data_IF_346855375092
#
_entry.id   IF_346855375092
#
_cell.length_a   1.000
_cell.length_b   1.000
_cell.length_c   1.000
_cell.angle_alpha   90.00
_cell.angle_beta   90.00
_cell.angle_gamma   90.00
#
_symmetry.space_group_name_H-M   'P 1'
#
loop_
_entity.id
_entity.type
_entity.pdbx_description
1 polymer ?
#
# COMPACT_ATOMS: atom_id res chain seq x y z
N UNK A 1 21.80 30.89 24.86
CA UNK A 1 22.27 29.50 24.14
C UNK A 1 20.76 29.33 24.88
N UNK A 2 19.94 28.78 25.80
CA UNK A 2 19.03 28.52 26.24
C UNK A 2 18.01 28.29 25.03
N UNK A 3 17.56 29.65 24.11
CA UNK A 3 16.45 29.51 23.37
C UNK A 3 17.20 28.84 22.08
N UNK A 4 18.74 27.88 21.95
CA UNK A 4 18.66 27.11 21.01
C UNK A 4 18.46 25.97 21.21
N UNK A 5 18.64 25.57 22.40
CA UNK A 5 18.23 24.09 23.11
C UNK A 5 16.61 23.85 23.07
N UNK A 6 16.23 25.03 23.09
CA UNK A 6 14.79 24.99 23.45
C UNK A 6 13.95 24.76 21.74
N UNK A 7 14.14 25.26 21.00
CA UNK A 7 14.02 25.14 19.49
C UNK A 7 14.38 24.05 19.05
N UNK A 8 15.38 23.29 19.03
CA UNK A 8 16.11 21.73 19.10
C UNK A 8 15.18 20.83 19.76
N UNK A 9 15.18 20.69 20.90
CA UNK A 9 13.86 20.13 21.64
C UNK A 9 12.71 20.37 20.87
N UNK A 10 11.74 21.19 20.72
CA UNK A 10 10.57 21.09 20.19
C UNK A 10 10.54 20.57 18.45
N UNK A 11 12.03 21.40 18.03
CA UNK A 11 11.93 20.23 16.32
C UNK A 11 11.97 18.45 16.62
N UNK A 12 12.30 17.92 18.19
CA UNK A 12 13.11 16.68 18.09
C UNK A 12 11.82 15.79 18.47
N UNK A 13 10.82 16.74 19.14
CA UNK A 13 9.67 16.14 19.49
C UNK A 13 8.08 15.92 18.67
N UNK A 14 8.50 17.16 17.36
CA UNK A 14 7.75 17.15 15.96
C UNK A 14 7.82 15.48 15.19
N UNK A 15 9.07 15.32 15.18
CA UNK A 15 9.47 14.38 14.19
C UNK A 15 9.32 12.70 15.11
N UNK A 16 8.94 12.75 16.26
CA UNK A 16 9.01 11.63 16.97
C UNK A 16 7.71 10.09 16.67
N UNK A 17 6.70 11.51 15.91
CA UNK A 17 5.62 10.46 15.52
C UNK A 17 5.36 9.51 14.12
N UNK A 18 6.20 9.84 13.24
CA UNK A 18 6.54 8.86 12.33
C UNK A 18 6.69 7.71 12.09
N UNK A 19 6.68 6.93 13.19
CA UNK A 19 7.35 5.73 13.06
C UNK A 19 6.53 4.28 12.39
N UNK A 20 5.42 5.01 12.70
CA UNK A 20 4.21 3.17 11.72
C UNK A 20 3.42 4.30 10.44
N UNK A 21 3.96 5.79 9.74
CA UNK A 21 3.79 6.19 8.32
C UNK A 21 4.72 4.94 7.47
N UNK A 22 3.62 4.12 6.43
CA UNK A 22 4.49 3.26 5.63
C UNK A 22 5.09 4.22 4.71
N UNK A 23 6.53 3.83 4.70
CA UNK A 23 7.10 4.17 3.96
C UNK A 23 8.08 3.54 3.12
N UNK A 24 7.83 4.46 1.92
CA UNK A 24 8.05 3.73 0.07
C UNK A 24 9.55 3.06 0.82
N UNK A 25 10.05 2.02 0.04
CA UNK A 25 11.43 1.18 -0.11
C UNK A 25 11.86 2.18 -1.27
N UNK A 26 12.43 2.91 -1.62
CA UNK A 26 13.34 3.85 -2.80
C UNK A 26 14.73 2.79 -3.37
N UNK A 27 14.71 1.80 -2.55
CA UNK A 27 15.78 1.62 -3.25
C UNK A 27 15.66 -0.32 -4.02
N UNK A 28 14.50 -0.65 -3.18
CA UNK A 28 14.03 -2.31 -3.54
C UNK A 28 12.45 -1.84 -3.09
N UNK A 29 11.80 -1.77 -4.20
CA UNK A 29 10.42 -1.47 -3.93
C UNK A 29 9.63 -2.73 -4.05
N UNK A 30 10.24 -3.61 -4.24
CA UNK A 30 9.91 -5.17 -4.54
C UNK A 30 9.04 -5.45 -6.07
N UNK A 31 9.19 -6.80 -5.97
CA UNK A 31 8.53 -7.00 -7.76
C UNK A 31 7.17 -6.20 -8.20
N UNK A 32 6.53 -6.19 -9.27
CA UNK A 32 5.49 -6.10 -9.33
C UNK A 32 4.26 -6.86 -8.82
N UNK A 33 4.23 -7.64 -8.39
CA UNK A 33 3.48 -8.66 -7.84
C UNK A 33 3.62 -8.22 -6.47
N UNK A 34 4.59 -8.18 -5.90
CA UNK A 34 4.66 -7.48 -4.23
C UNK A 34 3.64 -6.18 -4.38
N UNK A 35 3.90 -5.10 -5.61
CA UNK A 35 3.23 -3.90 -5.37
C UNK A 35 1.80 -4.11 -5.96
N UNK A 36 1.41 -4.67 -6.65
CA UNK A 36 0.10 -4.94 -6.94
C UNK A 36 -0.79 -5.39 -5.98
N UNK A 37 -0.03 -6.43 -5.00
CA UNK A 37 -0.94 -6.53 -3.88
C UNK A 37 -1.02 -5.58 -2.83
N UNK A 38 -0.30 -5.06 -2.67
CA UNK A 38 -0.15 -3.67 -1.58
C UNK A 38 -0.99 -2.62 -2.23
N UNK A 39 -0.85 -2.29 -3.33
CA UNK A 39 -1.86 -1.13 -4.06
C UNK A 39 -3.36 -2.08 -4.06
N UNK A 40 -3.46 -2.98 -3.78
CA UNK A 40 -5.47 -3.81 -3.14
C UNK A 40 -5.81 -2.70 -2.05
N UNK A 41 -5.29 -2.53 -1.11
CA UNK A 41 -5.22 -1.59 0.42
C UNK A 41 -5.52 -0.47 -0.09
N UNK A 42 -4.43 0.48 -1.24
CA UNK A 42 -4.90 1.77 -1.24
C UNK A 42 -5.29 2.20 -2.61
N UNK A 43 -6.56 1.13 -3.17
CA UNK A 43 -7.46 0.95 -4.44
C UNK A 43 -8.69 2.25 -4.11
N UNK A 44 -8.34 2.89 -5.14
CA UNK A 44 -9.41 3.82 -4.78
C UNK A 44 -10.93 3.91 -5.35
N UNK A 45 -10.92 2.43 -6.39
CA UNK A 45 -12.46 2.25 -7.11
C UNK A 45 -12.97 1.10 -5.71
N UNK A 46 -14.29 1.43 -5.97
CA UNK A 46 -14.79 0.43 -5.76
C UNK A 46 -14.69 -1.25 -5.79
N UNK A 47 -15.02 -1.91 -5.38
CA UNK A 47 -14.77 -3.68 -5.09
C UNK A 47 -15.54 -3.49 -6.05
N UNK A 48 -15.68 -4.74 -7.27
CA UNK A 48 -16.49 -5.45 -7.94
C UNK A 48 -17.74 -6.37 -7.77
N UNK A 49 -17.26 -6.82 -6.64
CA UNK A 49 -18.61 -7.96 -5.75
C UNK A 49 -19.20 -7.14 -4.46
N UNK A 50 -19.23 -5.46 -4.46
CA UNK A 50 -19.63 -4.92 -3.03
C UNK A 50 -21.18 -4.50 -3.39
N UNK A 51 -21.42 -4.72 -4.94
CA UNK A 51 -22.53 -3.94 -5.15
C UNK A 51 -22.98 -3.93 -6.64
N UNK A 52 -24.31 -3.57 -7.37
CA UNK A 52 -24.33 -3.17 -8.67
C UNK A 52 -23.27 -3.35 -9.02
N UNK A 53 -23.27 -3.64 -10.43
CA UNK A 53 -22.19 -3.41 -11.41
C UNK A 53 -21.91 -2.36 -12.02
N UNK A 54 -21.06 -1.71 -11.92
CA UNK A 54 -20.24 -0.10 -11.92
C UNK A 54 -19.57 -0.34 -13.26
N UNK A 55 -20.18 0.05 -14.90
CA UNK A 55 -19.42 -0.30 -15.55
C UNK A 55 -18.79 0.92 -15.91
N UNK A 56 -17.72 1.27 -16.68
CA UNK A 56 -17.11 2.74 -16.83
C UNK A 56 -16.29 3.74 -15.28
N UNK A 57 -16.58 3.13 -14.39
CA UNK A 57 -16.27 3.67 -13.04
C UNK A 57 -14.48 3.46 -12.86
N UNK A 58 -14.09 2.09 -13.00
CA UNK A 58 -12.27 2.15 -13.41
C UNK A 58 -11.39 2.35 -14.54
N UNK A 59 -11.04 2.58 -14.57
CA UNK A 59 -10.43 2.36 -16.17
C UNK A 59 -9.79 1.31 -16.52
N UNK A 60 -9.77 1.23 -17.88
CA UNK A 60 -9.71 0.35 -18.88
C UNK A 60 -9.02 -0.69 -17.77
N UNK A 61 -7.68 -0.23 -17.42
CA UNK A 61 -6.47 -1.48 -17.44
C UNK A 61 -7.17 -2.37 -15.79
N UNK A 62 -7.76 -1.48 -14.72
CA UNK A 62 -8.47 -1.97 -13.53
C UNK A 62 -9.74 -2.36 -13.59
N UNK A 63 -9.87 -2.87 -14.68
CA UNK A 63 -11.94 -2.70 -14.69
C UNK A 63 -11.58 -4.31 -14.52
N UNK A 64 -10.65 -5.18 -13.69
CA UNK A 64 -10.84 -6.12 -13.37
C UNK A 64 -9.94 -6.68 -12.17
N UNK A 65 -10.82 -6.39 -11.30
CA UNK A 65 -10.78 -7.11 -9.89
C UNK A 65 -9.93 -8.58 -9.89
N UNK A 66 -9.45 -8.34 -8.77
CA UNK A 66 -8.78 -10.38 -8.49
C UNK A 66 -9.61 -11.01 -7.77
N UNK A 67 -9.90 -12.14 -7.91
CA UNK A 67 -10.96 -12.96 -7.71
C UNK A 67 -11.35 -12.35 -6.02
N UNK A 68 -12.65 -12.96 -5.44
CA UNK A 68 -12.36 -12.62 -3.92
C UNK A 68 -11.38 -13.83 -3.09
N UNK A 69 -11.48 -14.86 -3.57
CA UNK A 69 -10.44 -15.87 -3.28
C UNK A 69 -9.04 -15.77 -2.71
N UNK A 70 -8.66 -14.21 -3.66
CA UNK A 70 -6.91 -13.70 -3.55
C UNK A 70 -7.43 -12.67 -2.69
N UNK A 71 -8.46 -11.59 -2.85
CA UNK A 71 -8.37 -10.14 -2.10
C UNK A 71 -8.38 -10.92 -0.77
N UNK A 72 -8.95 -11.87 -0.20
CA UNK A 72 -8.87 -12.34 1.23
C UNK A 72 -7.68 -13.12 1.64
N UNK A 73 -7.04 -13.51 0.80
CA UNK A 73 -5.81 -13.83 0.80
C UNK A 73 -4.49 -13.39 0.22
N UNK A 74 -4.43 -11.87 -0.03
CA UNK A 74 -3.22 -11.99 -1.02
C UNK A 74 -1.92 -12.25 -0.48
N UNK A 75 -1.25 -12.61 0.61
CA UNK A 75 -0.10 -13.03 0.79
C UNK A 75 0.28 -14.44 0.33
N UNK A 76 -0.95 -15.26 0.44
CA UNK A 76 -0.96 -16.79 -0.04
C UNK A 76 -1.02 -16.95 -1.45
N UNK A 77 -1.32 -16.12 -2.18
CA UNK A 77 -1.10 -15.79 -3.94
C UNK A 77 0.38 -15.07 -4.29
N UNK A 78 0.98 -14.45 -3.70
CA UNK A 78 1.88 -14.09 -3.51
C UNK A 78 3.46 -15.03 -3.27
N UNK A 79 3.30 -15.80 -2.00
CA UNK A 79 4.21 -17.04 -2.17
C UNK A 79 3.84 -18.02 -2.93
N UNK A 80 2.88 -18.74 -3.44
CA UNK A 80 2.08 -19.39 -4.47
C UNK A 80 2.75 -19.01 -5.86
N UNK A 81 2.58 -18.09 -6.72
CA UNK A 81 2.44 -17.33 -7.66
C UNK A 81 3.56 -16.07 -8.02
N UNK A 82 3.67 -15.35 -7.21
CA UNK A 82 4.61 -14.39 -7.38
C UNK A 82 5.72 -14.19 -6.60
N UNK A 83 6.31 -14.47 -5.66
CA UNK A 83 7.95 -15.04 -5.43
C UNK A 83 8.81 -15.79 -6.02
N UNK A 84 9.51 -14.98 -7.17
CA UNK A 84 10.94 -16.05 -7.53
C UNK A 84 11.34 -15.52 -5.82
N UNK A 85 11.30 -16.80 -5.05
CA UNK A 85 12.40 -17.12 -4.23
C UNK A 85 13.74 -17.17 -4.75
N UNK A 86 14.26 -15.84 -4.08
CA UNK A 86 15.67 -15.00 -4.31
C UNK A 86 16.33 -15.76 -5.99
#
# INVERSE_FOLDING_TARGET
>A
MLTRLALIGLFLLTTAGCANLARPNWFNPGTVQQQRVRALYSDPYPDTDAGPEMLGVRPREFSSSLPEAVKNQPYSYLDQYGNPAF
#
